data_IF_636478505955
#
_entry.id   IF_636478505955
#
_cell.length_a   1.000
_cell.length_b   1.000
_cell.length_c   1.000
_cell.angle_alpha   90.00
_cell.angle_beta   90.00
_cell.angle_gamma   90.00
#
_symmetry.space_group_name_H-M   'P 1'
#
loop_
_entity.id
_entity.type
_entity.pdbx_description
1 polymer ?
#
# COMPACT_ATOMS: atom_id res chain seq x y z
N UNK A 1 20.50 -11.30 -19.47
CA UNK A 1 19.56 -10.61 -19.89
C UNK A 1 18.51 -11.32 -20.78
N UNK A 2 19.10 -12.66 -21.32
CA UNK A 2 18.18 -13.50 -21.76
C UNK A 2 16.88 -13.57 -20.94
N UNK A 3 16.78 -14.39 -19.84
CA UNK A 3 15.70 -14.93 -19.31
C UNK A 3 14.31 -14.10 -19.15
N UNK A 4 14.62 -12.57 -18.94
CA UNK A 4 13.61 -11.91 -18.66
C UNK A 4 12.82 -11.89 -20.21
N UNK A 5 13.57 -11.21 -21.02
CA UNK A 5 12.65 -11.38 -22.57
C UNK A 5 12.34 -12.84 -22.80
N UNK A 6 12.52 -13.90 -22.34
CA UNK A 6 12.20 -15.35 -22.66
C UNK A 6 10.81 -15.10 -22.10
N UNK A 7 10.56 -14.65 -21.32
CA UNK A 7 8.82 -14.91 -20.08
C UNK A 7 8.60 -13.62 -20.17
N UNK A 8 8.59 -12.67 -20.63
CA UNK A 8 7.93 -11.20 -21.21
C UNK A 8 7.09 -11.29 -22.08
N UNK A 9 5.17 -10.74 -21.45
CA UNK A 9 4.52 -10.88 -22.74
C UNK A 9 5.04 -10.03 -24.24
N UNK A 10 4.23 -10.00 -25.00
CA UNK A 10 4.72 -9.31 -26.50
C UNK A 10 4.33 -7.74 -26.37
N UNK A 11 3.46 -7.56 -25.53
CA UNK A 11 3.24 -5.65 -25.09
C UNK A 11 4.60 -5.36 -24.48
N UNK A 12 5.47 -5.84 -23.59
CA UNK A 12 6.46 -5.39 -23.21
C UNK A 12 7.50 -5.54 -23.63
N UNK A 13 7.73 -6.93 -24.71
CA UNK A 13 8.94 -6.97 -25.91
C UNK A 13 9.03 -5.80 -26.38
N UNK A 14 7.45 -5.47 -27.06
CA UNK A 14 7.33 -4.22 -28.27
C UNK A 14 7.77 -2.49 -27.23
N UNK A 15 7.56 -2.65 -26.12
CA UNK A 15 7.56 -1.41 -25.06
C UNK A 15 8.87 -1.28 -25.04
N UNK A 16 9.74 -2.42 -25.01
CA UNK A 16 11.16 -2.44 -24.64
C UNK A 16 11.86 -2.42 -25.65
N UNK A 17 11.58 -2.68 -26.77
CA UNK A 17 12.55 -2.13 -28.21
C UNK A 17 12.29 -1.04 -28.36
N UNK A 18 11.02 -0.43 -27.91
CA UNK A 18 10.66 1.14 -28.92
C UNK A 18 11.19 1.83 -27.69
N UNK A 19 11.09 1.90 -26.78
CA UNK A 19 11.80 2.84 -25.15
C UNK A 19 13.32 3.13 -25.99
N UNK A 20 14.22 1.64 -26.19
CA UNK A 20 15.57 1.66 -26.85
C UNK A 20 15.81 2.28 -28.11
N UNK A 21 14.91 2.37 -28.91
CA UNK A 21 14.82 2.86 -30.30
C UNK A 21 15.10 4.64 -29.98
N UNK A 22 13.96 4.73 -29.36
CA UNK A 22 12.86 6.54 -29.53
C UNK A 22 13.59 6.97 -28.23
N UNK A 23 13.83 6.38 -27.22
CA UNK A 23 13.92 6.89 -25.98
C UNK A 23 15.02 6.22 -24.85
N UNK A 24 16.42 6.14 -25.42
CA UNK A 24 17.67 5.15 -24.95
C UNK A 24 17.63 5.40 -23.43
N UNK A 25 17.35 7.06 -22.93
CA UNK A 25 17.57 7.54 -21.58
C UNK A 25 16.79 6.72 -20.63
N UNK A 26 15.09 6.70 -20.97
CA UNK A 26 14.61 6.69 -20.25
C UNK A 26 14.64 4.69 -19.95
N UNK A 27 14.55 4.13 -21.27
CA UNK A 27 15.00 2.70 -21.48
C UNK A 27 16.10 2.45 -20.37
N UNK A 28 17.50 3.32 -20.36
CA UNK A 28 18.13 2.68 -19.30
C UNK A 28 17.67 2.72 -18.00
N UNK A 29 16.85 3.76 -17.19
CA UNK A 29 16.15 3.26 -16.18
C UNK A 29 15.35 2.27 -15.57
N UNK A 30 15.30 0.86 -16.34
CA UNK A 30 14.29 0.20 -16.65
C UNK A 30 12.66 0.25 -15.71
N UNK A 31 12.52 1.56 -16.11
CA UNK A 31 11.55 2.25 -15.47
C UNK A 31 10.01 1.05 -15.81
N UNK A 32 10.14 1.05 -16.92
CA UNK A 32 8.87 0.14 -18.06
C UNK A 32 8.87 -1.58 -17.57
N UNK A 33 9.62 -1.73 -16.72
CA UNK A 33 10.03 -3.25 -16.37
C UNK A 33 9.53 -2.92 -14.95
N UNK A 34 9.75 -2.09 -13.98
CA UNK A 34 9.67 -2.10 -12.53
C UNK A 34 8.04 -1.42 -12.63
N UNK A 35 7.59 -0.90 -13.75
CA UNK A 35 5.58 -0.65 -13.50
C UNK A 35 5.36 -2.13 -14.08
N UNK A 36 5.50 -2.64 -14.92
CA UNK A 36 4.92 -3.88 -15.38
C UNK A 36 5.24 -5.18 -13.87
N UNK A 37 6.35 -5.62 -13.17
CA UNK A 37 6.45 -5.80 -12.33
C UNK A 37 5.46 -5.64 -10.93
N UNK A 38 5.73 -4.55 -10.61
CA UNK A 38 4.81 -4.01 -9.70
C UNK A 38 3.50 -3.72 -10.41
N UNK A 39 2.62 -3.65 -11.24
CA UNK A 39 1.14 -4.54 -11.38
C UNK A 39 1.01 -5.64 -11.63
N UNK A 40 1.92 -7.02 -11.52
CA UNK A 40 2.10 -8.02 -11.58
C UNK A 40 1.85 -8.23 -10.34
N UNK A 41 2.68 -7.95 -9.43
CA UNK A 41 2.93 -8.11 -8.08
C UNK A 41 1.56 -7.52 -7.44
N UNK A 42 0.80 -6.35 -7.79
CA UNK A 42 -0.09 -5.94 -7.60
C UNK A 42 -1.78 -6.87 -7.25
N UNK A 43 -1.33 -7.03 -8.74
CA UNK A 43 -2.56 -8.61 -9.09
C UNK A 43 -2.66 -9.33 -8.36
N UNK A 44 -1.55 -10.19 -8.03
CA UNK A 44 -1.09 -11.03 -7.53
C UNK A 44 -1.49 -10.72 -5.79
N UNK A 45 -1.26 -9.78 -5.21
CA UNK A 45 -1.60 -9.75 -3.64
C UNK A 45 -2.92 -9.41 -3.33
N UNK A 46 -3.15 -8.22 -4.48
CA UNK A 46 -4.90 -7.97 -4.68
C UNK A 46 -5.57 -9.54 -4.43
N UNK A 47 -5.10 -10.80 -4.96
CA UNK A 47 -5.83 -12.29 -4.49
C UNK A 47 -5.74 -12.39 -2.82
N UNK A 48 -4.84 -11.80 -1.96
CA UNK A 48 -4.86 -12.00 -0.51
C UNK A 48 -5.90 -11.39 0.13
N UNK A 49 -5.74 -9.87 -0.51
CA UNK A 49 -7.08 -9.20 0.08
C UNK A 49 -8.06 -10.00 -0.37
N UNK A 50 -8.52 -10.47 -1.44
CA UNK A 50 -9.85 -11.46 -1.81
C UNK A 50 -10.13 -12.62 -1.40
N UNK A 51 -8.51 -13.78 -0.99
CA UNK A 51 -8.81 -14.90 -0.06
C UNK A 51 -9.27 -14.65 1.06
N UNK A 52 -8.67 -13.34 1.42
CA UNK A 52 -8.43 -13.09 3.38
C UNK A 52 -10.08 -13.55 3.65
N UNK A 53 -9.98 -14.84 4.99
CA UNK A 53 -11.79 -14.54 5.52
C UNK A 53 -11.67 -13.75 6.28
N UNK A 54 -13.46 -13.15 6.18
CA UNK A 54 -13.96 -12.17 7.02
C UNK A 54 -15.43 -13.00 7.40
N UNK A 55 -15.68 -13.11 8.22
CA UNK A 55 -16.31 -13.36 8.40
C UNK A 55 -17.45 -11.69 9.27
N UNK A 56 -19.02 -11.35 9.14
CA UNK A 56 -19.30 -10.47 9.75
C UNK A 56 -19.58 -10.61 11.09
N UNK A 57 -19.52 -11.62 12.10
CA UNK A 57 -19.48 -12.33 13.28
C UNK A 57 -17.82 -11.73 13.89
N UNK A 58 -16.78 -11.59 12.95
CA UNK A 58 -15.30 -11.53 13.22
C UNK A 58 -15.03 -10.67 11.87
N UNK A 59 -14.88 -9.23 12.06
CA UNK A 59 -14.79 -8.46 11.19
C UNK A 59 -13.05 -8.16 11.53
N UNK A 60 -11.86 -8.14 10.85
CA UNK A 60 -11.02 -7.65 10.57
C UNK A 60 -10.37 -6.31 11.64
N UNK A 61 -9.72 -6.82 12.75
CA UNK A 61 -9.52 -5.17 13.79
C UNK A 61 -8.45 -4.45 12.86
N UNK A 62 -8.66 -3.29 13.06
CA UNK A 62 -7.22 -2.18 12.94
C UNK A 62 -5.63 -3.12 13.54
N UNK A 63 -5.83 -3.48 14.13
CA UNK A 63 -4.56 -4.41 14.66
C UNK A 63 -4.36 -5.68 13.29
N UNK A 64 -5.66 -6.58 12.75
CA UNK A 64 -5.02 -7.34 12.23
C UNK A 64 -4.82 -7.02 10.12
N UNK A 65 -5.28 -5.66 10.32
CA UNK A 65 -4.82 -5.37 8.84
C UNK A 65 -3.72 -4.54 8.91
N UNK A 66 -3.06 -3.90 10.05
CA UNK A 66 -1.86 -3.25 10.60
C UNK A 66 -0.26 -4.84 10.23
N UNK A 67 -1.04 -6.14 10.76
CA UNK A 67 -0.34 -7.33 10.56
C UNK A 67 -0.08 -7.93 9.44
N UNK A 68 -1.32 -7.86 8.47
CA UNK A 68 -0.86 -7.97 7.43
C UNK A 68 -0.56 -7.26 6.14
N UNK A 69 -0.78 -5.57 6.89
CA UNK A 69 0.49 -4.96 5.90
C UNK A 69 1.66 -5.03 6.07
N UNK A 70 2.42 -5.20 7.48
CA UNK A 70 3.50 -5.73 8.07
C UNK A 70 4.30 -6.46 7.35
N UNK A 71 3.34 -7.87 6.78
CA UNK A 71 3.42 -9.22 6.65
C UNK A 71 3.89 -8.88 4.86
N UNK A 72 3.34 -7.98 4.09
CA UNK A 72 3.25 -7.54 2.96
C UNK A 72 4.09 -6.53 2.70
N UNK A 73 4.49 -5.99 3.40
CA UNK A 73 6.15 -5.01 3.58
C UNK A 73 7.36 -5.53 3.08
N UNK A 74 7.32 -7.15 3.78
CA UNK A 74 8.66 -8.21 3.49
C UNK A 74 8.95 -8.24 2.07
N UNK A 75 7.84 -8.74 1.30
CA UNK A 75 8.33 -8.58 -0.08
C UNK A 75 8.31 -7.63 -1.03
N UNK A 76 7.46 -6.45 -0.35
CA UNK A 76 7.59 -5.04 -1.04
C UNK A 76 9.30 -4.49 -0.88
N UNK A 77 9.56 -4.69 0.10
CA UNK A 77 11.18 -4.55 0.94
C UNK A 77 11.98 -5.13 -0.59
N UNK A 78 11.99 -6.34 -0.44
CA UNK A 78 12.49 -7.13 -1.54
C UNK A 78 12.47 -6.92 -3.10
N UNK A 79 11.28 -6.27 -3.34
CA UNK A 79 11.36 -5.51 -4.36
C UNK A 79 12.03 -4.34 -4.41
N UNK A 80 12.01 -3.42 -3.61
CA UNK A 80 12.65 -2.02 -3.61
C UNK A 80 14.54 -2.30 -3.66
N UNK A 81 14.51 -3.28 -2.63
CA UNK A 81 15.93 -3.88 -2.81
C UNK A 81 16.41 -4.13 -4.70
N UNK A 82 15.55 -4.97 -5.34
CA UNK A 82 15.78 -5.52 -6.68
C UNK A 82 15.54 -3.81 -7.17
N UNK A 83 14.66 -2.90 -6.97
CA UNK A 83 14.65 -1.85 -7.75
C UNK A 83 15.80 -0.99 -7.75
N UNK A 84 16.61 -0.41 -6.82
CA UNK A 84 17.71 -0.30 -6.51
C UNK A 84 18.77 -0.81 -6.83
N UNK A 85 19.11 -2.51 -6.96
CA UNK A 85 20.23 -2.62 -7.42
C UNK A 85 19.82 -2.89 -9.00
N UNK A 86 18.79 -2.83 -9.76
CA UNK A 86 19.27 -2.35 -11.33
C UNK A 86 18.94 -1.12 -11.30
N UNK A 87 18.65 -0.03 -10.93
CA UNK A 87 19.22 2.08 -10.87
C UNK A 87 20.75 1.73 -10.48
N UNK A 88 21.35 1.14 -9.61
CA UNK A 88 22.40 0.78 -9.44
C UNK A 88 23.68 0.42 -10.60
N UNK A 89 23.51 -0.58 -11.33
CA UNK A 89 24.27 -1.46 -12.68
C UNK A 89 23.55 -0.20 -14.14
N UNK A 90 22.28 -0.01 -14.09
CA UNK A 90 22.00 0.87 -15.15
C UNK A 90 21.92 2.18 -15.00
N UNK A 91 22.32 2.88 -14.93
CA UNK A 91 23.00 4.64 -14.51
C UNK A 91 23.07 5.13 -16.20
N UNK A 92 22.18 5.83 -16.45
CA UNK A 92 22.12 6.46 -17.94
C UNK A 92 23.29 7.10 -17.78
N UNK A 93 24.06 8.00 -16.60
CA UNK A 93 24.85 8.87 -16.80
C UNK A 93 26.06 7.55 -17.65
N UNK A 94 26.27 6.19 -17.71
CA UNK A 94 27.38 5.63 -17.81
C UNK A 94 27.34 5.52 -19.41
N UNK A 95 25.83 4.76 -19.76
CA UNK A 95 25.16 4.76 -21.11
C UNK A 95 26.09 6.17 -22.08
N UNK A 96 26.29 6.12 -23.36
CA UNK A 96 26.79 7.84 -23.73
C UNK A 96 25.75 7.97 -24.48
N UNK A 97 24.77 8.40 -24.01
CA UNK A 97 23.01 9.10 -24.32
C UNK A 97 23.19 10.22 -24.73
N UNK A 98 22.37 10.53 -25.81
CA UNK A 98 22.18 12.39 -26.02
C UNK A 98 21.77 13.13 -24.88
N UNK A 99 22.14 14.18 -24.20
CA UNK A 99 22.34 15.48 -22.99
C UNK A 99 21.12 15.93 -23.55
N UNK A 100 20.19 16.22 -23.05
CA UNK A 100 19.12 17.26 -23.25
C UNK A 100 19.24 17.86 -21.63
N UNK A 101 19.38 19.54 -22.00
CA UNK A 101 19.21 20.27 -20.65
C UNK A 101 18.41 19.84 -19.29
N UNK A 102 17.30 18.95 -19.48
CA UNK A 102 16.30 18.62 -18.27
C UNK A 102 16.86 17.67 -17.68
N UNK A 103 17.31 16.40 -18.64
CA UNK A 103 17.14 15.22 -18.20
C UNK A 103 17.55 14.71 -17.26
N UNK A 104 18.39 15.03 -16.27
CA UNK A 104 19.01 14.39 -14.96
C UNK A 104 17.66 15.28 -13.74
N UNK A 105 16.79 15.62 -13.99
CA UNK A 105 15.48 16.61 -13.40
C UNK A 105 14.15 15.30 -13.55
N UNK A 106 13.90 14.92 -14.64
CA UNK A 106 13.18 13.97 -15.53
C UNK A 106 13.63 12.69 -14.58
N UNK A 107 14.83 12.28 -14.81
CA UNK A 107 15.69 10.88 -14.31
C UNK A 107 15.19 10.76 -12.54
N UNK A 108 15.14 11.97 -11.95
CA UNK A 108 15.68 12.31 -10.30
C UNK A 108 13.92 12.22 -10.33
N UNK A 109 13.00 12.00 -10.69
CA UNK A 109 11.44 11.83 -11.24
C UNK A 109 11.33 10.53 -11.46
N UNK A 110 11.81 10.09 -12.54
CA UNK A 110 11.34 8.43 -12.71
C UNK A 110 12.26 7.64 -11.57
N UNK A 111 13.02 7.82 -10.51
CA UNK A 111 13.72 7.23 -9.92
C UNK A 111 12.54 7.72 -7.94
N UNK A 112 12.43 8.65 -7.89
CA UNK A 112 11.65 8.79 -7.29
C UNK A 112 10.07 8.25 -7.34
N UNK A 113 9.67 7.76 -8.51
CA UNK A 113 8.42 7.39 -8.78
C UNK A 113 8.14 6.35 -8.65
N UNK A 114 9.89 5.57 -9.16
CA UNK A 114 10.54 4.12 -9.19
C UNK A 114 10.44 3.85 -7.42
N UNK A 115 10.73 4.28 -6.41
CA UNK A 115 10.81 4.11 -4.90
C UNK A 115 9.60 4.13 -4.56
N UNK A 116 8.75 4.65 -4.89
CA UNK A 116 7.06 4.33 -4.39
C UNK A 116 6.53 2.99 -5.20
N UNK A 117 7.20 2.48 -6.32
CA UNK A 117 6.49 1.18 -6.66
C UNK A 117 6.27 0.00 -5.57
N UNK A 118 6.96 -0.37 -4.86
CA UNK A 118 7.00 -1.74 -3.84
C UNK A 118 5.78 -1.31 -3.32
N UNK A 119 5.64 -0.17 -2.96
CA UNK A 119 4.23 -0.02 -1.60
C UNK A 119 2.70 -0.21 -2.26
N UNK A 120 2.64 -0.45 -3.63
CA UNK A 120 1.48 -0.96 -4.32
C UNK A 120 0.85 -2.29 -3.93
N UNK A 121 2.78 -3.35 -3.72
CA UNK A 121 2.08 -4.78 -3.05
C UNK A 121 0.82 -4.68 -1.69
N UNK A 122 1.58 -4.08 -0.55
CA UNK A 122 0.58 -3.73 0.58
C UNK A 122 -0.40 -2.74 -0.05
N UNK A 123 -0.34 -1.98 -0.40
CA UNK A 123 -2.29 -1.14 -0.60
C UNK A 123 -2.76 -2.03 -1.62
N UNK A 124 -2.47 -2.72 -2.70
CA UNK A 124 -3.17 -3.41 -3.49
C UNK A 124 -3.96 -4.54 -2.61
N UNK A 125 -3.34 -5.37 -1.36
CA UNK A 125 -4.31 -6.15 -0.61
C UNK A 125 -5.32 -5.56 0.47
N UNK A 126 -4.94 -4.36 0.81
CA UNK A 126 -5.84 -2.86 1.78
C UNK A 126 -6.89 -2.86 1.34
N UNK A 127 -6.52 -2.36 -0.04
CA UNK A 127 -7.68 -1.66 -0.97
C UNK A 127 -8.66 -2.80 -0.61
N UNK A 128 -8.52 -3.96 -1.84
CA UNK A 128 -9.42 -4.95 -1.88
C UNK A 128 -10.09 -5.53 -0.26
N UNK A 129 -9.39 -5.59 0.72
CA UNK A 129 -9.72 -6.01 1.89
C UNK A 129 -10.60 -4.50 2.68
N UNK A 130 -10.35 -3.90 2.06
CA UNK A 130 -11.21 -2.66 2.62
C UNK A 130 -12.48 -2.46 2.03
N UNK A 131 -12.42 -2.99 0.55
CA UNK A 131 -14.18 -3.13 0.26
C UNK A 131 -14.41 -3.96 0.34
N UNK A 132 -14.49 -4.90 0.29
CA UNK A 132 -15.03 -6.22 1.29
C UNK A 132 -15.28 -6.06 2.60
N UNK A 133 -14.76 -5.47 3.44
CA UNK A 133 -15.19 -5.28 4.88
C UNK A 133 -16.64 -4.05 4.21
N UNK A 134 -16.11 -3.14 3.90
CA UNK A 134 -17.34 -2.33 3.89
C UNK A 134 -18.98 -2.59 3.28
N UNK A 135 -18.74 -3.88 2.19
CA UNK A 135 -19.72 -4.30 1.83
C UNK A 135 -20.29 -5.60 2.90
N UNK A 136 -19.87 -5.71 3.82
CA UNK A 136 -20.18 -6.58 4.89
C UNK A 136 -21.89 -5.95 5.40
N UNK A 137 -21.84 -4.53 5.42
CA UNK A 137 -22.90 -4.35 5.92
C UNK A 137 -23.80 -3.24 5.04
N UNK A 138 -24.90 -2.97 5.23
CA UNK A 138 -25.69 -2.43 4.10
C UNK A 138 -25.55 -0.97 4.54
N UNK A 139 -25.44 0.22 3.93
CA UNK A 139 -25.41 1.95 4.15
C UNK A 139 -26.71 2.06 5.20
N UNK A 140 -27.22 1.59 4.84
CA UNK A 140 -28.50 1.85 5.68
C UNK A 140 -28.55 1.53 7.67
N UNK A 141 -28.33 0.12 7.63
CA UNK A 141 -27.60 -0.08 8.44
C UNK A 141 -26.23 0.14 9.51
N UNK A 142 -25.23 0.92 8.63
CA UNK A 142 -23.97 1.56 8.62
C UNK A 142 -24.50 3.12 9.32
N UNK A 143 -25.29 3.33 8.97
CA UNK A 143 -26.66 5.10 9.12
C UNK A 143 -27.06 4.71 10.64
N UNK A 144 -27.65 3.84 10.67
CA UNK A 144 -27.97 3.69 11.92
C UNK A 144 -27.19 2.65 13.24
N UNK A 145 -26.04 2.31 12.89
CA UNK A 145 -25.32 1.88 13.80
C UNK A 145 -24.33 3.18 14.04
N UNK A 146 -23.55 4.17 13.54
CA UNK A 146 -23.16 5.39 13.35
C UNK A 146 -24.36 6.55 13.90
N UNK A 147 -25.52 6.62 14.03
CA UNK A 147 -26.09 7.02 14.34
C UNK A 147 -26.30 6.48 15.82
N UNK A 148 -26.69 6.01 15.87
CA UNK A 148 -27.00 4.76 17.65
C UNK A 148 -25.43 5.40 18.62
N UNK A 149 -24.39 4.92 17.30
CA UNK A 149 -22.91 5.35 18.36
C UNK A 149 -22.88 6.22 18.55
N UNK A 150 -23.24 7.39 17.85
CA UNK A 150 -23.35 8.94 18.00
C UNK A 150 -24.01 9.49 19.51
N UNK A 151 -25.35 8.88 19.58
CA UNK A 151 -26.22 9.15 20.57
C UNK A 151 -25.56 8.42 21.39
N UNK A 152 -25.35 7.41 21.75
CA UNK A 152 -24.57 6.58 22.92
C UNK A 152 -23.52 7.39 23.66
N UNK A 153 -22.59 7.66 22.56
CA UNK A 153 -21.16 8.80 22.87
C UNK A 153 -21.44 10.01 23.61
N UNK A 154 -22.78 10.45 23.69
CA UNK A 154 -23.27 11.38 24.27
C UNK A 154 -23.70 11.19 26.03
N UNK A 155 -24.21 10.04 25.55
CA UNK A 155 -24.26 9.51 27.41
C UNK A 155 -23.53 9.25 28.12
N UNK A 156 -22.63 8.48 27.55
CA UNK A 156 -21.24 7.89 28.37
C UNK A 156 -20.11 8.88 28.43
N UNK A 157 -20.23 10.05 27.63
CA UNK A 157 -19.24 11.36 27.75
C UNK A 157 -19.79 12.30 28.81
N UNK A 158 -20.95 12.35 29.02
CA UNK A 158 -21.81 13.01 30.16
C UNK A 158 -22.02 12.26 31.48
N UNK A 159 -21.80 11.07 31.30
CA UNK A 159 -21.89 10.04 32.73
C UNK A 159 -20.25 10.06 32.86
N UNK A 160 -19.56 10.06 31.91
CA UNK A 160 -17.80 10.35 32.84
C UNK A 160 -17.23 11.71 33.30
N UNK A 161 -18.37 13.01 32.80
CA UNK A 161 -18.00 14.46 33.26
C UNK A 161 -19.40 14.35 34.50
N UNK A 162 -19.77 13.55 34.65
CA UNK A 162 -21.11 13.61 35.91
C UNK A 162 -20.04 12.88 37.08
N UNK A 163 -19.73 12.00 36.96
CA UNK A 163 -18.87 11.04 37.99
C UNK A 163 -17.56 11.67 38.17
N UNK A 164 -16.70 13.01 37.37
CA UNK A 164 -15.94 13.61 37.75
C UNK A 164 -16.25 14.98 38.69
N UNK A 165 -17.33 15.31 38.11
CA UNK A 165 -18.01 16.02 39.22
C UNK A 165 -18.38 16.14 40.15
N UNK A 166 -19.53 15.11 40.72
CA UNK A 166 -19.59 14.32 42.07
C UNK A 166 -18.68 13.83 42.72
N UNK A 167 -17.22 13.56 42.45
CA UNK A 167 -16.60 12.94 42.68
C UNK A 167 -15.09 13.50 42.50
N UNK A 168 -14.96 14.84 43.50
CA UNK A 168 -13.94 15.95 43.80
C UNK A 168 -13.14 15.73 45.23
N UNK A 169 -14.23 14.53 46.24
CA UNK A 169 -13.91 14.24 47.18
C UNK A 169 -14.10 12.48 47.08
N UNK A 170 -13.06 12.34 48.03
CA UNK A 170 -12.85 10.33 48.29
C UNK A 170 -12.73 9.11 47.01
N UNK A 171 -11.75 9.03 46.79
CA UNK A 171 -11.44 7.57 46.15
C UNK A 171 -9.73 7.63 46.60
N UNK A 172 -9.92 7.81 47.63
CA UNK A 172 -8.61 6.54 47.94
C UNK A 172 -9.62 5.63 48.86
N UNK A 173 -8.43 4.73 48.31
CA UNK A 173 -9.34 3.09 48.40
C UNK A 173 -10.66 2.43 47.86
N UNK A 174 -10.30 1.64 47.08
CA UNK A 174 -11.40 0.61 46.28
C UNK A 174 -11.35 0.69 44.91
N UNK A 175 -10.06 0.13 44.22
CA UNK A 175 -10.60 -0.78 42.99
C UNK A 175 -9.44 -1.39 42.58
N UNK A 176 -8.64 -2.31 43.29
CA UNK A 176 -8.21 -3.61 43.37
C UNK A 176 -9.30 -4.63 42.75
N UNK A 177 -9.45 -5.41 41.76
CA UNK A 177 -10.37 -6.28 41.79
C UNK A 177 -10.10 -7.40 40.25
N UNK A 178 -10.01 -8.14 39.84
CA UNK A 178 -9.12 -9.02 39.20
C UNK A 178 -8.69 -9.07 37.77
#
# INVERSE_FOLDING_TARGET
MKFTQKISPPFLKRADIYLRKNHPWIWATKVHLHIYLAFLLACIFSLVGLFYNIDVNQVPTGNDQDVLFNLLFVPAALFGVFIIYNMSLFNPDKSAAYRFKYQEFFLFLIYIFSFFLPFVIPYSAGLILNERISALVSDETYEQDVTAFNYGRIFFRVQKHIILIITPMTVSTYLKLP
#
